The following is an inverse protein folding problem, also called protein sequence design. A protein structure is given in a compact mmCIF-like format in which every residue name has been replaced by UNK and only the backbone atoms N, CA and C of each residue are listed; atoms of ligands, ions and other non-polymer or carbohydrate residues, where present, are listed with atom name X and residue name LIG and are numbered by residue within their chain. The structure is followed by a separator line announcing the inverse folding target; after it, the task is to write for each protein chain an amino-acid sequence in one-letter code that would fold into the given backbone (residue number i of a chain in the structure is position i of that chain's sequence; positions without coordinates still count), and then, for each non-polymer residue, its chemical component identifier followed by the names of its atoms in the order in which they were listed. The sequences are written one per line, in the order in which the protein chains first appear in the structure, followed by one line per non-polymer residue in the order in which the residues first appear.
data_IF_097703191161
#
_entry.id   IF_097703191161
#
_cell.length_a   1.000
_cell.length_b   1.000
_cell.length_c   1.000
_cell.angle_alpha   90.00
_cell.angle_beta   90.00
_cell.angle_gamma   90.00
#
_symmetry.space_group_name_H-M   'P 1'
#
loop_
_entity.id
_entity.type
_entity.pdbx_description
1 polymer ?
#
# COMPACT_ATOMS: atom_id res chain seq x y z
N UNK A 1 17.97 -18.61 1.87
CA UNK A 1 17.77 -19.41 0.37
C UNK A 1 17.41 -20.09 0.71
N UNK A 2 16.01 -20.69 0.58
CA UNK A 2 15.25 -21.90 0.50
C UNK A 2 15.93 -23.31 -0.41
N UNK A 3 16.23 -24.14 0.15
CA UNK A 3 16.37 -25.35 -0.43
C UNK A 3 15.82 -26.65 -0.97
N UNK A 4 15.86 -27.22 -2.07
CA UNK A 4 15.10 -27.76 -2.49
C UNK A 4 14.42 -29.28 -1.50
N UNK A 5 14.66 -29.38 -0.57
CA UNK A 5 14.14 -29.66 0.52
C UNK A 5 12.57 -29.33 1.10
N UNK A 6 12.26 -28.21 0.45
CA UNK A 6 11.52 -27.22 1.40
C UNK A 6 10.04 -27.32 0.74
N UNK A 7 9.97 -27.81 -0.28
CA UNK A 7 8.48 -28.07 -1.07
C UNK A 7 7.89 -29.50 -0.10
N UNK A 8 6.47 -29.32 0.34
CA UNK A 8 5.78 -29.88 0.75
C UNK A 8 5.26 -30.85 0.17
N UNK A 9 4.67 -32.15 0.49
CA UNK A 9 3.76 -33.04 -0.38
C UNK A 9 3.14 -32.52 -1.91
N UNK A 10 2.19 -31.53 -0.82
CA UNK A 10 0.82 -30.96 -0.86
C UNK A 10 1.35 -30.02 -2.29
N UNK A 11 2.40 -29.15 -2.08
CA UNK A 11 2.84 -28.34 -3.18
C UNK A 11 3.17 -29.37 -4.19
N UNK A 12 3.93 -30.20 -4.35
CA UNK A 12 4.52 -30.81 -5.53
C UNK A 12 3.06 -31.84 -5.98
N UNK A 13 2.56 -32.28 -5.38
CA UNK A 13 0.63 -33.13 -5.76
C UNK A 13 0.47 -31.87 -6.60
N UNK A 14 0.45 -30.38 -6.18
CA UNK A 14 -0.44 -29.34 -6.67
C UNK A 14 0.68 -29.24 -8.25
N UNK A 15 1.37 -28.74 -7.98
CA UNK A 15 2.16 -28.54 -9.26
C UNK A 15 2.35 -29.72 -10.27
N UNK A 16 2.39 -31.10 -9.95
CA UNK A 16 2.36 -32.37 -10.98
C UNK A 16 0.52 -32.14 -11.75
N UNK A 17 -0.53 -31.82 -10.89
CA UNK A 17 -1.55 -31.83 -11.40
C UNK A 17 -1.77 -30.61 -12.73
N UNK A 18 -1.50 -29.82 -12.64
CA UNK A 18 -0.70 -28.43 -13.09
C UNK A 18 -0.15 -28.52 -14.66
N UNK A 19 0.76 -30.25 -14.46
CA UNK A 19 1.34 -30.52 -15.58
C UNK A 19 2.76 -29.35 -15.51
N UNK A 20 3.31 -28.81 -14.28
CA UNK A 20 4.07 -28.00 -14.20
C UNK A 20 5.70 -28.58 -14.08
N UNK A 21 6.41 -28.97 -15.10
CA UNK A 21 7.87 -29.38 -15.17
C UNK A 21 8.42 -28.55 -14.08
N UNK A 22 8.98 -28.86 -13.14
CA UNK A 22 9.97 -28.16 -12.20
C UNK A 22 10.92 -28.39 -12.08
N UNK A 23 12.01 -27.78 -12.89
CA UNK A 23 13.45 -27.27 -12.92
C UNK A 23 14.10 -26.80 -11.60
N UNK A 24 14.89 -27.44 -11.19
CA UNK A 24 15.45 -26.79 -9.59
C UNK A 24 16.71 -26.59 -10.26
N UNK A 25 17.06 -25.00 -9.89
CA UNK A 25 18.50 -24.44 -10.33
C UNK A 25 19.09 -23.64 -9.31
N UNK A 26 20.07 -23.74 -8.84
CA UNK A 26 21.03 -22.86 -7.92
C UNK A 26 20.62 -21.07 -8.72
N UNK A 27 20.24 -20.07 -7.51
CA UNK A 27 20.06 -19.02 -7.57
C UNK A 27 21.68 -18.31 -8.70
N UNK A 28 22.18 -18.65 -8.72
CA UNK A 28 23.63 -18.38 -9.22
C UNK A 28 23.68 -18.72 -10.73
N UNK A 29 22.53 -19.46 -10.53
CA UNK A 29 22.82 -20.15 -12.06
C UNK A 29 21.62 -19.22 -13.20
N UNK A 30 20.82 -18.07 -12.52
CA UNK A 30 19.56 -17.93 -13.53
C UNK A 30 20.14 -17.08 -14.52
N UNK A 31 21.17 -16.74 -14.57
CA UNK A 31 21.87 -16.04 -15.55
C UNK A 31 22.42 -17.13 -16.97
N UNK A 32 23.22 -17.55 -16.40
CA UNK A 32 23.53 -19.01 -17.86
C UNK A 32 22.41 -19.62 -18.09
N UNK A 33 21.46 -19.55 -17.12
CA UNK A 33 20.39 -20.46 -17.68
C UNK A 33 19.58 -19.62 -18.97
N UNK A 34 19.05 -18.46 -18.50
CA UNK A 34 18.62 -17.22 -19.47
C UNK A 34 19.86 -16.87 -20.79
N UNK A 35 21.18 -16.73 -20.89
CA UNK A 35 21.67 -16.78 -21.37
C UNK A 35 21.87 -18.34 -22.76
N UNK A 36 21.64 -19.38 -21.83
CA UNK A 36 21.57 -20.80 -22.88
C UNK A 36 20.14 -20.87 -23.42
N UNK A 37 18.46 -20.56 -22.69
CA UNK A 37 17.48 -20.31 -23.67
C UNK A 37 17.73 -19.36 -24.31
N UNK A 38 18.58 -18.44 -24.34
CA UNK A 38 18.46 -16.96 -25.55
C UNK A 38 18.85 -17.69 -26.92
N UNK A 39 20.29 -18.41 -26.53
CA UNK A 39 20.78 -19.34 -27.72
C UNK A 39 20.35 -20.65 -28.45
N UNK A 40 19.24 -21.32 -27.47
CA UNK A 40 18.25 -21.91 -28.40
C UNK A 40 17.32 -21.17 -29.15
N UNK A 41 16.97 -20.09 -28.57
CA UNK A 41 15.83 -19.44 -29.29
C UNK A 41 16.35 -19.20 -30.55
N UNK A 42 17.47 -18.37 -30.60
CA UNK A 42 18.22 -18.04 -31.67
C UNK A 42 18.61 -18.68 -32.47
N UNK A 43 18.99 -20.37 -31.87
CA UNK A 43 18.94 -21.40 -32.96
C UNK A 43 17.47 -22.41 -33.92
N UNK A 44 16.62 -21.83 -33.06
CA UNK A 44 15.29 -22.25 -33.67
C UNK A 44 14.77 -21.90 -34.56
N UNK A 45 15.23 -20.40 -35.07
CA UNK A 45 15.39 -20.12 -36.66
C UNK A 45 13.99 -19.42 -36.96
N UNK A 46 13.11 -19.13 -36.09
CA UNK A 46 11.40 -18.11 -36.59
C UNK A 46 11.77 -16.60 -37.04
N UNK A 47 12.92 -15.80 -35.95
CA UNK A 47 12.88 -14.53 -36.24
C UNK A 47 12.10 -13.74 -35.24
N UNK A 48 10.93 -14.58 -34.88
CA UNK A 48 10.24 -13.86 -34.42
C UNK A 48 9.95 -14.32 -32.50
N UNK A 49 11.00 -14.80 -31.76
CA UNK A 49 10.81 -14.72 -30.45
C UNK A 49 11.14 -13.90 -29.91
N UNK A 50 9.92 -13.42 -28.72
CA UNK A 50 9.83 -12.16 -28.14
C UNK A 50 10.21 -13.07 -26.34
N UNK A 51 10.76 -12.68 -25.73
CA UNK A 51 10.98 -12.70 -24.48
C UNK A 51 10.38 -11.50 -23.60
N UNK A 52 9.38 -12.16 -23.08
CA UNK A 52 8.18 -10.71 -21.80
C UNK A 52 9.02 -10.93 -20.73
N UNK A 53 10.10 -9.72 -20.57
CA UNK A 53 10.28 -9.55 -18.93
C UNK A 53 9.43 -8.37 -18.30
N UNK A 54 9.64 -7.77 -17.06
CA UNK A 54 8.98 -7.41 -16.09
C UNK A 54 9.94 -6.15 -16.66
N UNK A 55 9.19 -4.69 -16.37
CA UNK A 55 10.11 -3.70 -16.82
C UNK A 55 10.99 -3.18 -15.52
N UNK A 56 10.45 -4.02 -14.11
CA UNK A 56 11.12 -3.71 -13.33
C UNK A 56 12.44 -4.72 -13.20
N UNK A 57 12.41 -5.85 -14.32
CA UNK A 57 13.95 -7.05 -13.96
C UNK A 57 14.79 -6.38 -13.85
N UNK A 58 15.94 -6.56 -12.85
CA UNK A 58 17.14 -5.69 -12.96
C UNK A 58 18.03 -5.85 -14.49
N UNK A 59 19.26 -5.25 -14.39
CA UNK A 59 19.78 -5.07 -16.12
C UNK A 59 20.23 -6.24 -16.44
N UNK A 60 21.37 -7.16 -15.15
CA UNK A 60 21.73 -8.50 -15.17
C UNK A 60 20.85 -9.10 -16.52
N UNK A 61 19.62 -9.59 -15.27
CA UNK A 61 18.59 -10.61 -16.22
C UNK A 61 18.15 -9.70 -17.63
N UNK A 62 18.01 -8.35 -17.80
CA UNK A 62 17.59 -8.32 -19.05
C UNK A 62 18.75 -8.50 -20.28
N UNK A 63 20.01 -8.34 -19.40
CA UNK A 63 21.13 -8.90 -20.55
C UNK A 63 21.51 -10.36 -20.83
N UNK A 64 21.32 -10.41 -19.56
CA UNK A 64 21.38 -12.52 -19.87
C UNK A 64 20.34 -12.53 -20.94
N UNK A 65 18.86 -12.45 -20.90
CA UNK A 65 17.80 -12.70 -21.42
C UNK A 65 17.85 -12.51 -22.66
N UNK A 66 18.68 -11.20 -23.04
CA UNK A 66 18.70 -10.92 -24.48
C UNK A 66 19.98 -11.50 -24.83
N UNK A 67 20.76 -12.17 -24.36
CA UNK A 67 21.89 -12.73 -25.09
C UNK A 67 23.14 -12.02 -25.32
N UNK A 68 22.81 -10.89 -24.71
CA UNK A 68 24.35 -9.81 -25.30
C UNK A 68 25.43 -10.16 -25.22
N UNK A 69 25.82 -11.18 -24.22
CA UNK A 69 27.38 -11.70 -24.71
C UNK A 69 27.72 -12.72 -25.05
N UNK A 70 26.53 -13.73 -25.57
CA UNK A 70 26.54 -14.75 -26.21
C UNK A 70 25.82 -14.95 -27.97
N UNK A 71 25.10 -14.14 -28.05
CA UNK A 71 24.47 -13.68 -29.15
C UNK A 71 25.00 -12.82 -30.49
N UNK A 72 25.18 -12.52 -31.57
CA UNK A 72 26.42 -12.08 -32.50
C UNK A 72 25.19 -10.71 -32.42
N UNK A 73 23.57 -11.20 -32.06
CA UNK A 73 22.48 -9.82 -32.50
C UNK A 73 21.68 -10.49 -31.23
N UNK A 74 21.39 -9.58 -30.39
CA UNK A 74 20.48 -9.73 -29.11
C UNK A 74 19.22 -9.79 -29.74
N UNK A 75 18.49 -10.85 -28.66
CA UNK A 75 16.99 -11.06 -29.19
C UNK A 75 16.07 -9.41 -28.44
N UNK A 76 15.05 -9.90 -29.28
CA UNK A 76 14.02 -8.38 -29.05
C UNK A 76 13.41 -8.76 -28.27
N UNK A 77 12.94 -8.30 -27.02
CA UNK A 77 12.31 -8.07 -25.61
C UNK A 77 11.14 -7.33 -25.65
N UNK A 78 10.51 -7.56 -24.99
CA UNK A 78 9.00 -7.44 -24.93
C UNK A 78 9.50 -6.81 -23.19
N UNK A 79 9.59 -5.43 -22.91
CA UNK A 79 10.02 -5.00 -21.57
C UNK A 79 8.84 -4.28 -21.42
N UNK A 80 7.36 -5.05 -20.87
CA UNK A 80 6.18 -4.05 -20.29
C UNK A 80 6.14 -5.16 -18.68
N UNK A 81 4.74 -4.26 -18.52
CA UNK A 81 3.81 -4.94 -17.31
C UNK A 81 3.77 -6.31 -17.52
N UNK A 82 4.10 -7.04 -16.53
CA UNK A 82 3.78 -9.01 -16.73
C UNK A 82 2.14 -9.13 -16.81
N UNK A 83 1.70 -9.52 -17.48
CA UNK A 83 0.53 -10.38 -17.28
C UNK A 83 -0.28 -10.75 -16.16
N UNK A 84 1.06 -11.35 -15.48
CA UNK A 84 0.36 -12.07 -13.86
C UNK A 84 -0.12 -10.56 -12.97
N UNK A 85 0.88 -9.58 -13.26
CA UNK A 85 0.45 -8.19 -12.09
C UNK A 85 -1.07 -7.57 -12.74
N UNK A 86 -1.04 -7.62 -14.13
CA UNK A 86 -2.61 -6.95 -14.50
C UNK A 86 -3.33 -7.82 -13.99
N UNK A 87 -3.60 -9.30 -14.51
CA UNK A 87 -4.43 -10.13 -14.07
C UNK A 87 -4.83 -10.05 -12.44
N UNK A 88 -3.85 -9.81 -11.18
CA UNK A 88 -3.93 -9.89 -9.98
C UNK A 88 -4.01 -8.34 -9.53
N UNK A 89 -4.69 -7.50 -10.51
CA UNK A 89 -5.06 -6.24 -10.29
C UNK A 89 -6.65 -6.23 -10.02
N UNK A 90 -7.50 -7.17 -10.97
CA UNK A 90 -8.94 -7.37 -10.74
C UNK A 90 -9.43 -8.31 -9.86
N UNK A 91 -9.79 -8.20 -8.92
CA UNK A 91 -10.18 -9.22 -7.29
C UNK A 91 -11.31 -10.05 -7.85
N UNK A 92 -11.25 -11.41 -7.92
CA UNK A 92 -12.35 -12.14 -8.14
C UNK A 92 -13.37 -11.82 -6.62
N UNK A 93 -14.24 -12.20 -6.84
CA UNK A 93 -15.32 -12.24 -5.44
C UNK A 93 -14.70 -13.10 -4.28
N UNK A 94 -14.27 -14.14 -4.54
CA UNK A 94 -13.34 -15.22 -3.21
C UNK A 94 -12.37 -14.00 -2.46
N UNK A 95 -11.65 -13.59 -3.68
CA UNK A 95 -10.49 -12.45 -2.57
C UNK A 95 -11.03 -11.16 -1.97
N UNK A 96 -12.32 -10.48 -2.82
CA UNK A 96 -12.76 -9.46 -2.09
C UNK A 96 -13.44 -10.09 -0.71
N UNK A 97 -14.28 -11.34 -0.79
CA UNK A 97 -14.90 -11.89 0.64
C UNK A 97 -13.37 -11.98 1.52
N UNK A 98 -12.40 -12.24 0.99
CA UNK A 98 -11.13 -12.70 1.92
C UNK A 98 -10.95 -11.03 2.51
N UNK A 99 -11.00 -9.91 1.56
CA UNK A 99 -9.95 -8.95 2.20
C UNK A 99 -11.23 -8.39 3.13
N UNK A 100 -12.48 -8.22 2.78
CA UNK A 100 -13.39 -7.71 4.02
C UNK A 100 -13.67 -8.81 5.25
N UNK A 101 -13.03 -9.74 5.21
CA UNK A 101 -13.06 -10.76 6.72
C UNK A 101 -11.82 -10.34 6.92
N UNK A 102 -10.64 -10.29 6.22
CA UNK A 102 -9.42 -9.97 6.98
C UNK A 102 -9.32 -7.99 7.54
N UNK A 103 -9.73 -7.43 6.95
CA UNK A 103 -10.26 -6.05 7.42
C UNK A 103 -11.15 -5.94 8.81
N UNK A 104 -12.01 -7.10 8.70
CA UNK A 104 -12.94 -7.12 10.20
C UNK A 104 -12.10 -7.24 10.80
N UNK A 105 -11.45 -8.53 10.95
CA UNK A 105 -10.52 -8.68 12.43
C UNK A 105 -8.98 -8.31 12.61
N UNK A 106 -8.97 -7.60 11.86
CA UNK A 106 -7.65 -6.39 11.73
C UNK A 106 -8.01 -4.76 12.69
N UNK A 107 -9.39 -4.73 12.33
CA UNK A 107 -10.31 -3.91 12.91
C UNK A 107 -10.20 -3.67 14.26
N UNK A 108 -11.32 -5.10 14.73
CA UNK A 108 -11.25 -5.53 15.98
C UNK A 108 -9.72 -5.31 16.92
N UNK A 109 -8.76 -5.58 16.07
CA UNK A 109 -7.63 -5.54 17.04
C UNK A 109 -7.14 -4.06 17.13
N UNK A 110 -7.18 -3.05 16.16
CA UNK A 110 -6.98 -2.28 16.32
C UNK A 110 -8.00 -1.15 17.22
N UNK A 111 -9.09 -1.18 17.25
CA UNK A 111 -10.05 -0.93 18.22
C UNK A 111 -9.63 -1.67 19.66
N UNK A 112 -9.46 -2.95 19.38
CA UNK A 112 -8.74 -3.25 21.18
C UNK A 112 -7.69 -2.50 21.67
N UNK A 113 -6.63 -2.64 20.33
CA UNK A 113 -5.21 -1.54 20.80
C UNK A 113 -5.96 0.12 21.63
N UNK A 114 -6.50 0.97 20.57
CA UNK A 114 -7.03 2.14 21.24
C UNK A 114 -7.88 2.23 22.01
N UNK A 115 -8.47 1.47 22.74
CA UNK A 115 -9.13 1.36 23.67
C UNK A 115 -8.31 1.07 24.88
N UNK A 116 -7.20 0.20 24.50
CA UNK A 116 -6.19 -0.22 25.81
C UNK A 116 -5.18 0.86 26.09
N UNK A 117 -4.88 1.45 25.12
CA UNK A 117 -3.93 3.05 25.06
C UNK A 117 -4.63 4.36 25.50
N UNK A 118 -5.96 3.77 25.25
CA UNK A 118 -6.69 5.21 25.93
C UNK A 118 -6.48 5.11 27.63
N UNK A 119 -7.40 4.04 27.52
CA UNK A 119 -7.55 3.33 29.43
C UNK A 119 -6.41 3.57 30.35
N UNK A 120 -5.29 2.92 29.24
CA UNK A 120 -3.66 3.52 30.10
C UNK A 120 -3.50 4.57 30.38
N UNK A 121 -3.88 5.65 29.16
CA UNK A 121 -2.90 6.85 29.43
C UNK A 121 -4.00 7.79 30.36
N UNK A 122 -5.39 7.27 31.00
CA UNK A 122 -6.54 7.82 31.38
C UNK A 122 -6.00 7.53 32.99
N UNK A 123 -5.55 6.37 33.31
CA UNK A 123 -5.01 5.79 34.49
C UNK A 123 -3.48 6.45 34.57
N UNK A 124 -3.04 7.74 33.66
CA UNK A 124 -1.83 8.39 34.27
C UNK A 124 -0.76 6.97 34.02
N UNK A 125 -0.75 5.83 32.89
CA UNK A 125 0.00 5.29 33.12
C UNK A 125 0.87 5.34 31.93
N UNK A 126 2.53 5.18 32.02
CA UNK A 126 3.27 5.85 31.26
C UNK A 126 3.36 4.51 29.83
N UNK A 127 2.88 5.19 28.64
CA UNK A 127 3.02 4.01 27.54
C UNK A 127 4.26 4.66 26.35
N UNK A 128 4.89 4.10 25.73
CA UNK A 128 5.88 4.26 24.52
C UNK A 128 5.28 4.03 23.51
N UNK A 129 5.36 4.86 22.56
CA UNK A 129 4.95 4.57 20.66
C UNK A 129 5.24 2.91 21.21
N UNK A 130 6.72 2.82 20.80
CA UNK A 130 7.08 1.08 20.60
C UNK A 130 6.16 0.03 21.34
N UNK A 131 5.42 0.35 22.78
CA UNK A 131 4.63 -0.45 23.23
C UNK A 131 3.38 -0.52 22.74
N UNK A 132 2.92 0.81 22.12
CA UNK A 132 1.93 0.63 22.19
C UNK A 132 1.80 -0.06 20.48
N UNK A 133 3.04 0.28 19.87
CA UNK A 133 2.95 -1.00 18.14
C UNK A 133 3.12 -2.41 18.51
N UNK A 134 3.84 -2.64 19.53
CA UNK A 134 3.90 -4.19 20.45
C UNK A 134 3.01 -4.72 20.79
N UNK A 135 1.69 -3.92 21.10
CA UNK A 135 0.31 -4.34 21.97
C UNK A 135 -0.32 -4.52 21.13
N UNK A 136 -0.36 -3.67 19.92
CA UNK A 136 -1.21 -3.67 18.35
C UNK A 136 -0.72 -4.92 18.02
N UNK A 137 0.90 -5.65 17.65
CA UNK A 137 0.72 -6.69 17.59
C UNK A 137 0.40 -7.77 18.30
N UNK A 138 0.63 -7.97 19.36
CA UNK A 138 0.05 -9.11 20.14
C UNK A 138 -1.55 -9.32 19.77
N UNK A 139 -1.96 -8.22 19.89
CA UNK A 139 -3.72 -7.89 19.85
C UNK A 139 -3.97 -8.50 17.98
N UNK A 140 -3.07 -8.91 17.25
CA UNK A 140 -2.89 -9.02 15.72
C UNK A 140 -3.11 -10.75 15.79
N UNK A 141 -2.15 -10.76 16.77
CA UNK A 141 -1.44 -12.33 16.61
C UNK A 141 -2.75 -13.16 17.30
N UNK A 142 -3.59 -12.74 18.30
CA UNK A 142 -4.66 -13.19 18.54
C UNK A 142 -5.84 -13.92 17.44
N UNK A 143 -5.92 -12.68 16.19
CA UNK A 143 -6.77 -12.59 15.30
C UNK A 143 -6.34 -14.05 14.59
N UNK A 144 -7.38 -15.04 14.18
CA UNK A 144 -7.57 -15.81 13.36
C UNK A 144 -6.84 -15.68 11.72
N UNK A 145 -6.10 -16.54 11.27
CA UNK A 145 -5.37 -16.55 9.84
C UNK A 145 -4.16 -15.27 9.50
N UNK A 146 -3.72 -14.92 11.06
CA UNK A 146 -2.71 -13.48 10.86
C UNK A 146 -1.17 -14.56 10.62
N UNK A 147 -0.56 -13.66 9.66
CA UNK A 147 0.50 -13.91 8.97
C UNK A 147 1.93 -13.73 9.41
N UNK A 148 1.53 -12.03 10.19
CA UNK A 148 3.10 -10.92 10.33
C UNK A 148 2.28 -9.55 10.27
N UNK A 149 2.88 -8.65 10.34
CA UNK A 149 2.70 -7.36 10.12
C UNK A 149 3.13 -6.99 8.49
N UNK A 150 2.16 -6.50 7.78
CA UNK A 150 2.19 -5.93 5.93
C UNK A 150 3.09 -5.23 6.05
N UNK A 151 3.71 -4.18 6.98
CA UNK A 151 4.99 -3.37 7.13
C UNK A 151 5.33 -3.32 8.72
N UNK A 152 6.39 -2.47 8.99
CA UNK A 152 6.69 -1.86 9.85
C UNK A 152 5.45 -1.22 10.51
N UNK A 153 5.08 -1.21 11.92
CA UNK A 153 4.34 -0.08 12.30
C UNK A 153 4.59 1.41 12.84
N UNK A 154 4.23 2.11 12.47
CA UNK A 154 4.47 3.66 12.20
C UNK A 154 3.37 4.22 13.66
N UNK A 155 4.10 4.42 14.76
CA UNK A 155 3.68 4.97 16.24
C UNK A 155 3.81 6.32 16.13
N UNK A 156 3.47 7.31 15.54
CA UNK A 156 3.95 8.74 15.99
C UNK A 156 3.12 9.61 17.05
N UNK A 157 3.99 10.10 18.11
CA UNK A 157 3.15 10.57 19.15
C UNK A 157 3.48 12.01 18.91
N UNK A 158 2.53 13.55 19.25
CA UNK A 158 3.16 14.66 19.11
C UNK A 158 3.96 14.79 17.63
N UNK A 159 4.78 15.66 17.74
CA UNK A 159 5.70 16.05 16.70
C UNK A 159 5.94 14.42 16.07
N UNK A 160 6.18 13.39 15.94
CA UNK A 160 6.84 12.08 15.69
C UNK A 160 5.61 11.90 14.34
N UNK A 161 4.11 11.84 14.90
CA UNK A 161 2.97 12.09 13.84
C UNK A 161 3.27 12.62 12.85
N UNK A 162 3.82 13.97 12.77
CA UNK A 162 4.15 15.08 11.88
C UNK A 162 5.21 14.49 10.20
N UNK A 163 6.31 13.19 10.57
CA UNK A 163 7.43 12.56 10.19
C UNK A 163 6.15 11.26 9.33
N UNK A 164 6.05 11.98 7.86
CA UNK A 164 5.49 10.53 7.14
C UNK A 164 5.90 9.12 7.25
N UNK A 165 6.97 8.56 7.20
CA UNK A 165 7.70 7.40 7.41
C UNK A 165 8.33 7.13 8.54
N UNK A 166 7.88 7.79 10.00
CA UNK A 166 8.51 7.45 11.17
C UNK A 166 8.64 6.30 11.41
N UNK A 167 9.87 5.52 11.61
CA UNK A 167 10.09 4.60 12.21
C UNK A 167 11.05 4.65 13.69
N UNK A 168 10.07 4.05 15.37
CA UNK A 168 10.98 4.70 16.09
C UNK A 168 12.21 3.73 16.62
N UNK A 169 13.48 3.77 17.00
CA UNK A 169 14.19 3.31 17.14
C UNK A 169 14.07 2.55 18.61
N UNK A 170 13.95 1.51 18.47
CA UNK A 170 14.22 0.64 19.68
C UNK A 170 14.90 0.50 20.69
N UNK A 171 16.20 1.09 20.26
CA UNK A 171 17.27 1.04 20.97
C UNK A 171 17.73 2.93 21.55
N UNK A 172 18.30 2.88 22.63
CA UNK A 172 17.69 4.16 23.47
C UNK A 172 16.76 4.53 24.37
N UNK A 173 16.51 6.11 24.49
CA UNK A 173 15.44 6.22 25.20
C UNK A 173 13.95 6.34 23.78
N UNK A 174 13.57 5.60 24.58
CA UNK A 174 12.00 6.12 23.70
C UNK A 174 10.71 7.18 23.90
N UNK A 175 10.21 7.61 22.88
CA UNK A 175 9.44 8.33 23.27
C UNK A 175 7.88 7.51 24.20
N UNK A 176 7.89 8.63 24.93
CA UNK A 176 6.45 8.40 26.06
C UNK A 176 5.16 9.56 24.50
N UNK A 177 4.11 8.66 25.28
CA UNK A 177 3.02 8.89 24.18
C UNK A 177 2.21 9.79 25.44
N UNK A 178 2.23 11.30 25.34
CA UNK A 178 1.67 12.16 26.31
C UNK A 178 -0.30 12.22 26.19
N UNK A 179 -0.64 12.97 27.02
CA UNK A 179 -1.89 13.16 27.29
C UNK A 179 -2.50 14.26 26.08
N UNK A 180 -1.98 15.01 26.15
CA UNK A 180 -1.66 16.48 25.23
C UNK A 180 -1.59 15.98 23.35
N UNK A 181 -0.89 14.61 23.42
CA UNK A 181 -0.14 14.78 21.76
C UNK A 181 -1.67 13.84 21.26
N UNK A 182 -1.28 14.44 19.79
CA UNK A 182 -2.07 13.67 18.81
C UNK A 182 -1.47 12.58 18.27
N UNK A 183 -1.51 11.35 18.52
CA UNK A 183 -1.54 9.74 18.00
C UNK A 183 -1.63 9.64 16.44
N UNK A 184 -0.63 9.30 15.91
CA UNK A 184 -1.14 8.87 14.37
C UNK A 184 -0.68 7.00 14.71
N UNK A 185 -1.32 6.63 14.47
CA UNK A 185 -0.87 5.03 14.12
C UNK A 185 -1.27 4.84 12.43
N UNK A 186 -0.19 4.47 11.97
CA UNK A 186 -0.44 3.56 11.06
C UNK A 186 0.57 2.34 10.49
N UNK A 187 -0.65 1.37 10.37
CA UNK A 187 -0.34 0.07 10.78
C UNK A 187 -1.24 -1.00 9.26
N UNK A 188 -0.63 -2.55 9.33
CA UNK A 188 -1.18 -3.41 8.25
C UNK A 188 -0.59 -4.68 8.90
N UNK A 189 -1.26 -5.75 8.45
CA UNK A 189 -1.08 -6.97 8.21
C UNK A 189 -1.12 -8.04 7.58
N UNK A 190 -0.68 -9.23 7.10
CA UNK A 190 -0.99 -10.12 6.14
C UNK A 190 -1.52 -11.25 7.13
N UNK A 191 -3.00 -11.41 6.24
CA UNK A 191 -3.34 -13.00 6.89
C UNK A 191 -4.07 -13.57 5.49
N UNK A 192 -4.01 -14.63 5.96
CA UNK A 192 -4.03 -15.94 4.75
C UNK A 192 -5.24 -15.73 3.24
N UNK A 193 -6.23 -14.88 3.84
CA UNK A 193 -7.24 -14.54 3.17
C UNK A 193 -6.87 -12.94 2.81
N UNK A 194 -5.87 -12.48 2.95
CA UNK A 194 -6.10 -10.57 2.40
C UNK A 194 -5.10 -9.54 3.45
N UNK A 195 -4.69 -8.73 2.82
CA UNK A 195 -3.34 -7.70 3.58
C UNK A 195 -4.36 -6.20 3.71
N UNK A 196 -4.15 -6.30 4.99
CA UNK A 196 -4.46 -4.86 5.55
C UNK A 196 -3.13 -3.80 5.51
N UNK A 197 -4.08 -2.34 5.80
CA UNK A 197 -3.22 -1.10 5.60
C UNK A 197 -3.88 0.25 6.43
N UNK A 198 -4.11 0.22 7.57
CA UNK A 198 -5.06 1.08 7.88
C UNK A 198 -4.08 2.54 8.90
N UNK A 199 -4.64 3.72 8.35
CA UNK A 199 -3.98 4.44 9.61
C UNK A 199 -5.57 5.37 10.52
N UNK A 200 -4.92 5.57 11.48
CA UNK A 200 -5.67 6.20 12.47
C UNK A 200 -5.07 7.14 13.39
N UNK A 201 -5.91 8.37 13.28
CA UNK A 201 -4.84 9.46 14.26
C UNK A 201 -6.10 10.15 15.20
N UNK A 202 -5.92 10.10 16.31
CA UNK A 202 -6.24 10.20 17.49
C UNK A 202 -5.52 10.85 18.67
N UNK A 203 -6.80 11.90 19.38
CA UNK A 203 -5.94 12.83 20.32
C UNK A 203 -6.04 12.55 21.73
N UNK A 204 -5.02 12.12 22.82
CA UNK A 204 -4.97 11.29 23.57
C UNK A 204 -5.56 11.63 25.24
N UNK A 205 -6.58 13.72 24.49
CA UNK A 205 -7.32 13.70 25.44
C UNK A 205 -8.56 14.79 25.20
N UNK A 206 -9.51 14.79 25.60
CA UNK A 206 -10.88 15.59 24.83
C UNK A 206 -10.48 17.20 24.94
N UNK A 207 -9.01 17.75 24.88
CA UNK A 207 -8.86 19.28 24.89
C UNK A 207 -7.74 19.39 23.46
N UNK A 208 -7.98 19.04 22.46
CA UNK A 208 -7.06 19.14 21.11
C UNK A 208 -7.33 20.78 21.05
N UNK A 209 -6.55 21.04 20.22
CA UNK A 209 -6.24 22.55 19.77
C UNK A 209 -7.33 22.97 18.47
N UNK A 210 -7.79 24.58 18.27
CA UNK A 210 -8.05 25.05 17.18
C UNK A 210 -7.12 24.06 15.92
N UNK A 211 -6.16 24.54 16.11
CA UNK A 211 -5.35 24.09 14.87
C UNK A 211 -5.73 22.37 14.15
N UNK A 212 -5.48 22.23 16.08
CA UNK A 212 -5.54 20.37 15.31
C UNK A 212 -6.78 19.87 15.12
N UNK A 213 -7.91 20.48 15.65
CA UNK A 213 -9.03 20.11 14.57
C UNK A 213 -9.31 20.19 13.67
N UNK A 214 -8.63 21.49 13.23
CA UNK A 214 -8.96 21.98 11.80
C UNK A 214 -7.88 21.53 10.72
N UNK A 215 -6.57 20.97 11.26
CA UNK A 215 -5.87 20.02 10.10
C UNK A 215 -6.34 18.55 9.91
N UNK A 216 -6.95 17.77 11.26
CA UNK A 216 -7.80 16.68 11.54
C UNK A 216 -9.32 16.96 10.48
N UNK A 217 -10.15 17.53 10.42
CA UNK A 217 -10.81 17.90 9.50
C UNK A 217 -10.84 17.86 8.01
N UNK A 218 -9.93 18.95 7.86
CA UNK A 218 -9.53 19.04 6.57
C UNK A 218 -9.03 17.30 6.20
N UNK A 219 -8.24 16.74 6.72
CA UNK A 219 -7.78 15.42 6.19
C UNK A 219 -9.40 14.76 5.80
N UNK A 220 -10.11 14.50 7.31
CA UNK A 220 -11.35 13.71 6.87
C UNK A 220 -11.93 14.04 6.07
N UNK A 221 -12.13 15.72 5.83
CA UNK A 221 -13.59 16.05 4.51
C UNK A 221 -12.32 14.97 3.04
N UNK A 222 -11.56 15.41 2.89
CA UNK A 222 -10.58 14.85 1.69
C UNK A 222 -11.01 13.46 1.34
N UNK A 223 -10.82 12.55 2.45
CA UNK A 223 -11.16 11.29 3.05
C UNK A 223 -13.02 10.95 2.41
N UNK A 224 -13.62 11.77 2.76
CA UNK A 224 -14.52 11.47 2.54
C UNK A 224 -15.13 11.88 0.76
N UNK A 225 -14.72 12.87 0.59
CA UNK A 225 -15.07 13.07 -1.00
C UNK A 225 -14.48 12.32 -1.59
N UNK A 226 -13.20 11.61 -1.30
CA UNK A 226 -12.70 10.45 -2.50
C UNK A 226 -13.60 8.78 -2.38
N UNK A 227 -13.71 8.82 -1.04
CA UNK A 227 -14.48 7.65 -0.55
C UNK A 227 -15.85 7.59 -1.12
N UNK A 228 -16.76 8.74 -1.23
CA UNK A 228 -18.07 9.16 -1.71
C UNK A 228 -18.15 9.51 -3.49
N UNK A 229 -16.95 9.82 -3.83
CA UNK A 229 -16.78 10.27 -5.47
C UNK A 229 -17.03 9.43 -6.36
N UNK A 230 -17.77 9.97 -7.21
CA UNK A 230 -18.75 9.48 -8.71
C UNK A 230 -17.85 10.12 -10.01
N UNK A 231 -17.33 9.11 -10.88
CA UNK A 231 -16.55 9.67 -12.03
C UNK A 231 -17.01 8.84 -12.91
N UNK A 232 -16.89 8.57 -14.11
CA UNK A 232 -17.13 7.67 -15.47
C UNK A 232 -15.91 6.85 -15.32
N UNK A 233 -16.32 5.58 -15.95
CA UNK A 233 -15.07 4.45 -15.65
C UNK A 233 -13.71 4.42 -17.01
N UNK A 234 -12.82 4.07 -16.63
CA UNK A 234 -11.64 4.65 -17.38
C UNK A 234 -10.88 6.26 -17.08
N UNK A 235 -11.62 7.02 -16.00
CA UNK A 235 -11.29 7.95 -15.82
C UNK A 235 -9.78 7.80 -15.03
N UNK A 236 -8.63 8.84 -15.25
CA UNK A 236 -7.29 8.61 -14.88
C UNK A 236 -7.32 9.20 -13.48
N UNK A 237 -6.68 8.46 -12.69
CA UNK A 237 -6.43 8.70 -11.41
C UNK A 237 -6.46 10.33 -11.30
N UNK A 238 -5.25 10.70 -11.59
CA UNK A 238 -4.83 12.07 -11.25
C UNK A 238 -5.52 13.08 -11.65
N UNK A 239 -6.72 12.87 -12.07
CA UNK A 239 -8.55 13.52 -12.27
C UNK A 239 -9.24 13.40 -11.40
N UNK A 240 -9.25 12.55 -10.55
CA UNK A 240 -10.15 12.32 -9.55
C UNK A 240 -9.51 13.40 -8.80
N UNK A 241 -8.42 13.16 -8.14
CA UNK A 241 -7.51 13.95 -7.04
C UNK A 241 -7.48 15.74 -7.05
N UNK A 242 -7.33 16.24 -8.32
CA UNK A 242 -7.65 17.68 -8.89
C UNK A 242 -8.94 18.06 -8.32
N UNK A 243 -9.79 17.44 -8.63
CA UNK A 243 -11.27 17.97 -8.57
C UNK A 243 -11.69 17.55 -7.16
N UNK A 244 -11.65 16.70 -6.69
CA UNK A 244 -12.71 16.40 -5.83
C UNK A 244 -11.86 16.31 -4.08
N UNK A 245 -10.39 15.55 -4.30
CA UNK A 245 -9.85 14.96 -3.01
C UNK A 245 -9.07 15.91 -2.60
N UNK A 246 -8.02 17.03 -2.98
CA UNK A 246 -7.56 17.97 -2.44
C UNK A 246 -7.99 19.56 -2.14
N UNK A 247 -9.40 19.72 -2.82
CA UNK A 247 -9.98 21.20 -3.03
C UNK A 247 -9.36 21.98 -1.78
N UNK A 248 -9.99 21.53 -0.36
CA UNK A 248 -10.12 22.42 0.68
C UNK A 248 -8.39 22.59 1.33
N UNK A 249 -7.71 21.24 1.27
CA UNK A 249 -6.23 21.85 1.36
C UNK A 249 -5.16 22.23 0.85
N UNK A 250 -5.53 22.08 -0.49
CA UNK A 250 -4.58 22.67 -1.27
C UNK A 250 -4.60 24.07 -1.41
N UNK A 251 -6.14 24.85 -1.56
CA UNK A 251 -6.96 26.44 -0.72
C UNK A 251 -6.28 26.83 -0.06
N UNK A 252 -5.46 26.80 1.09
CA UNK A 252 -5.06 27.00 2.35
C UNK A 252 -3.55 26.88 2.52
N UNK A 253 -3.15 26.18 1.11
CA UNK A 253 -1.29 26.35 0.92
C UNK A 253 -0.65 24.96 2.17
N UNK A 254 -1.50 24.07 2.95
CA UNK A 254 -0.98 22.88 3.48
C UNK A 254 -1.33 21.89 2.54
N UNK A 255 -0.10 21.31 1.65
CA UNK A 255 0.30 20.24 0.86
C UNK A 255 0.79 18.78 1.70
N UNK A 256 0.63 17.67 1.43
CA UNK A 256 0.57 16.49 1.67
C UNK A 256 1.73 16.15 1.17
N UNK A 257 3.11 16.01 1.05
CA UNK A 257 3.87 14.99 0.21
C UNK A 257 3.99 13.67 -0.62
N UNK A 258 2.98 13.01 -0.07
CA UNK A 258 2.77 11.47 -0.31
C UNK A 258 1.84 11.55 -1.03
N UNK A 259 1.48 10.36 -1.62
CA UNK A 259 0.19 9.80 -2.65
C UNK A 259 -0.87 9.28 -1.71
N UNK A 260 -1.84 9.61 -2.27
CA UNK A 260 -3.41 9.39 -1.54
C UNK A 260 -3.69 8.01 -0.91
N UNK A 261 -3.32 7.14 -1.75
CA UNK A 261 -3.16 5.80 -1.60
C UNK A 261 -3.02 4.88 -2.89
N UNK A 262 -2.56 3.38 -2.14
CA UNK A 262 -1.59 2.83 -3.07
C UNK A 262 -3.06 1.30 -3.34
N UNK A 263 -3.37 0.56 -4.18
CA UNK A 263 -3.68 -0.45 -4.17
C UNK A 263 -2.68 -1.76 -3.48
N UNK A 264 -3.43 -2.31 -2.89
CA UNK A 264 -2.80 -3.75 -1.82
C UNK A 264 -3.57 -5.12 -3.25
N UNK A 265 -2.68 -5.97 -2.75
CA UNK A 265 -2.47 -7.49 -3.70
C UNK A 265 -3.26 -8.16 -2.82
N UNK A 266 -3.74 -9.33 -2.77
CA UNK A 266 -4.41 -9.99 -1.93
C UNK A 266 -3.11 -11.26 -1.51
N UNK A 267 -2.78 -11.16 -0.08
CA UNK A 267 -1.66 -12.03 0.43
C UNK A 267 -0.04 -11.94 -0.17
N UNK A 268 -0.08 -10.92 -0.58
CA UNK A 268 1.12 -9.70 -1.23
C UNK A 268 1.67 -8.63 -0.47
N UNK A 269 3.18 -8.24 -1.23
CA UNK A 269 3.86 -6.81 -0.45
C UNK A 269 2.01 -5.37 -0.64
N UNK A 270 2.21 -5.18 0.37
CA UNK A 270 1.44 -3.97 0.45
C UNK A 270 1.67 -2.79 -0.66
N UNK A 271 2.68 -2.41 -1.19
CA UNK A 271 3.48 -1.84 -1.97
C UNK A 271 3.68 -2.17 -3.83
N UNK A 272 1.89 -3.07 -4.23
CA UNK A 272 2.24 -3.60 -5.54
C UNK A 272 0.99 -2.91 -5.90
N UNK A 273 1.20 -1.60 -6.26
CA UNK A 273 -0.29 -1.15 -7.00
C UNK A 273 -0.04 -0.86 -8.31
N UNK A 274 -0.15 -1.34 -9.86
CA UNK A 274 -0.07 -0.54 -11.07
C UNK A 274 -1.37 0.49 -11.02
N UNK A 275 -1.99 0.74 -10.17
CA UNK A 275 -3.13 1.76 -9.93
C UNK A 275 -2.70 2.28 -8.63
N UNK A 276 -2.44 3.57 -8.67
CA UNK A 276 -2.04 4.37 -7.83
C UNK A 276 -3.03 5.60 -7.59
N UNK A 277 -3.75 5.67 -6.66
CA UNK A 277 -4.37 7.59 -6.18
C UNK A 277 -3.14 8.28 -5.91
N UNK A 278 -2.75 8.97 -6.30
CA UNK A 278 -1.46 10.32 -6.36
C UNK A 278 -1.54 11.21 -7.06
N UNK A 279 -1.32 12.64 -6.40
CA UNK A 279 -0.67 13.99 -7.00
C UNK A 279 0.06 14.04 -8.35
N UNK A 280 -0.36 15.31 -9.15
CA UNK A 280 0.65 15.64 -10.19
C UNK A 280 1.88 16.37 -10.17
N UNK A 281 3.21 15.67 -10.37
CA UNK A 281 4.07 16.54 -10.42
C UNK A 281 3.37 17.60 -12.29
N UNK A 282 3.60 18.70 -11.70
CA UNK A 282 3.31 19.73 -12.54
C UNK A 282 4.92 20.11 -12.55
N UNK A 283 5.18 20.45 -13.91
CA UNK A 283 6.13 20.96 -14.67
C UNK A 283 5.79 22.22 -14.74
N UNK A 284 6.69 23.48 -14.80
CA UNK A 284 6.35 24.90 -14.57
C UNK A 284 5.97 25.05 -16.28
N UNK A 285 4.62 25.16 -16.62
CA UNK A 285 4.00 25.77 -17.77
C UNK A 285 3.16 25.51 -18.76
N UNK A 286 2.29 24.65 -18.04
CA UNK A 286 1.40 24.20 -18.90
C UNK A 286 0.21 24.84 -18.80
N UNK A 287 -0.21 25.95 -19.32
CA UNK A 287 -1.41 26.99 -19.34
C UNK A 287 -2.63 25.97 -19.60
N UNK A 288 -3.29 25.54 -18.97
CA UNK A 288 -4.75 24.52 -19.02
C UNK A 288 -6.02 25.75 -19.10
N UNK A 289 -6.14 25.83 -20.29
CA UNK A 289 -7.28 26.72 -20.76
C UNK A 289 -9.00 26.21 -19.52
N UNK A 290 -9.40 26.58 -18.51
CA UNK A 290 -10.90 26.28 -18.14
C UNK A 290 -11.73 26.21 -19.07
N UNK A 291 -12.00 24.94 -18.71
CA UNK A 291 -13.78 24.56 -19.87
C UNK A 291 -14.82 25.18 -18.10
N UNK A 292 -15.04 26.25 -18.27
CA UNK A 292 -16.41 26.71 -17.55
C UNK A 292 -17.46 25.56 -17.34
N UNK A 293 -17.81 24.80 -16.71
CA UNK A 293 -19.61 24.22 -16.74
C UNK A 293 -20.26 25.28 -15.69
N UNK A 294 -21.54 25.91 -16.46
CA UNK A 294 -22.33 26.29 -15.79
C UNK A 294 -23.23 25.55 -14.76
N UNK A 295 -22.52 25.13 -14.08
CA UNK A 295 -23.79 25.18 -12.58
C UNK A 295 -23.35 25.68 -11.47
N UNK A 296 -24.15 27.27 -11.80
CA UNK A 296 -24.64 27.70 -10.13
C UNK A 296 -25.34 27.11 -9.53
N UNK A 297 -25.25 26.22 -8.64
CA UNK A 297 -26.49 26.04 -7.95
C UNK A 297 -26.07 26.67 -6.19
N UNK A 298 -27.04 27.93 -6.50
CA UNK A 298 -26.91 28.74 -4.86
C UNK A 298 -27.80 27.53 -3.82
N UNK A 299 -26.94 27.14 -3.25
CA UNK A 299 -27.61 26.53 -1.69
C UNK A 299 -26.73 26.41 -0.63
N UNK A 300 -27.20 27.55 0.03
CA UNK A 300 -26.05 27.21 1.54
C UNK A 300 -26.35 26.45 1.94
N UNK A 301 -25.77 25.29 2.79
CA UNK A 301 -26.86 24.32 3.69
C UNK A 301 -25.81 25.21 4.80
N UNK A 302 -26.45 25.75 6.05
CA UNK A 302 -26.83 26.02 7.67
C UNK A 302 -26.76 24.57 8.60
N UNK A 303 -25.21 23.50 8.35
CA UNK A 303 -25.39 22.80 9.36
C UNK A 303 -25.31 23.30 10.77
N UNK A 304 -26.57 23.60 11.45
CA UNK A 304 -26.92 23.66 12.58
C UNK A 304 -26.83 22.07 13.07
N UNK A 305 -25.49 21.52 13.67
CA UNK A 305 -25.12 20.15 14.36
C UNK A 305 -26.10 20.66 15.54
N UNK A 306 -27.48 20.01 15.59
CA UNK A 306 -28.02 19.90 17.67
C UNK A 306 -27.33 18.99 18.20
N UNK A 307 -26.93 19.51 19.41
CA UNK A 307 -26.78 18.48 20.39
C UNK A 307 -27.59 17.39 20.66
N UNK A 308 -27.43 16.60 20.93
CA UNK A 308 -28.06 15.46 21.69
C UNK A 308 -27.53 13.73 21.35
N UNK A 309 -26.18 13.95 22.42
CA UNK A 309 -25.86 12.70 22.85
C UNK A 309 -24.83 13.03 24.03
#
# INVERSE_FOLDING_TARGET
LLTASDLSTAVREHLDREQVQLQRLPLSDVEPVLKGMAKKLSEEGTGKHSIWLSSDASEAIHRAAAGVDVLKTPLNLISEISPVALMKLIKNEVELQGFRECHKRDGIAVVRLLKWLHDQIDCDKTVTEIQAADKLLEFRKEESNFMGPSFETIPGAGPNGAIIHYSPSRDGVQKVIEKHDMFLLDSGSQYKDGTTDITRTRHMSRSPTSEQKCAFTRVLKGQIMLGSALFPQGVKSPIILSDEGTTDITRTRHMSRSPTSEQKCAFTRVLKGQIMLGSALFPQGVKVSTIHSPFTSKTGIDCRIGSNF
#
